data_IF_303666294840
#
_entry.id   IF_303666294840
#
_cell.length_a   1.000
_cell.length_b   1.000
_cell.length_c   1.000
_cell.angle_alpha   90.00
_cell.angle_beta   90.00
_cell.angle_gamma   90.00
#
_symmetry.space_group_name_H-M   'P 1'
#
loop_
_entity.id
_entity.type
_entity.pdbx_description
1 polymer ?
#
# COMPACT_ATOMS: atom_id res chain seq x y z
N UNK A 1 -0.52 16.94 8.80
CA UNK A 1 -0.82 15.48 8.61
C UNK A 1 0.56 14.41 8.28
N UNK A 2 1.40 15.35 7.58
CA UNK A 2 3.02 15.22 7.29
C UNK A 2 3.81 14.84 9.11
N UNK A 3 3.45 15.70 9.98
CA UNK A 3 4.30 16.34 11.31
C UNK A 3 4.34 15.10 11.90
N UNK A 4 2.76 14.49 12.50
CA UNK A 4 2.95 12.96 13.49
C UNK A 4 4.12 12.15 12.99
N UNK A 5 3.92 11.95 11.68
CA UNK A 5 4.75 10.88 10.59
C UNK A 5 6.32 11.47 10.61
N UNK A 6 6.84 12.59 11.11
CA UNK A 6 8.44 12.95 11.18
C UNK A 6 8.86 12.49 12.41
N UNK A 7 7.92 12.04 13.71
CA UNK A 7 8.19 11.44 14.78
C UNK A 7 8.56 10.46 15.20
N UNK A 8 8.68 9.69 13.87
CA UNK A 8 8.70 7.52 13.92
C UNK A 8 10.00 7.62 13.16
N UNK A 9 10.48 8.84 12.91
CA UNK A 9 11.69 8.42 11.67
C UNK A 9 13.10 8.94 12.04
N UNK A 10 13.72 7.87 12.05
CA UNK A 10 15.24 8.15 11.81
C UNK A 10 15.83 9.30 11.09
N UNK A 11 16.64 10.26 11.95
CA UNK A 11 17.26 11.34 11.08
C UNK A 11 17.73 11.15 9.92
N UNK A 12 18.34 10.39 9.33
CA UNK A 12 18.40 10.01 7.72
C UNK A 12 17.15 9.59 7.13
N UNK A 13 15.91 8.64 7.45
CA UNK A 13 15.01 8.40 6.81
C UNK A 13 13.69 10.11 6.43
N UNK A 14 14.48 10.93 7.96
CA UNK A 14 13.45 12.15 7.41
C UNK A 14 13.84 13.03 6.47
N UNK A 15 15.13 13.25 6.78
CA UNK A 15 16.28 14.08 5.49
C UNK A 15 15.94 13.08 4.03
N UNK A 16 15.56 12.19 3.91
CA UNK A 16 15.53 11.48 2.27
C UNK A 16 14.21 11.79 1.93
N UNK A 17 13.02 11.71 3.16
CA UNK A 17 11.77 11.89 2.95
C UNK A 17 11.31 13.01 2.30
N UNK A 18 12.28 14.06 2.98
CA UNK A 18 12.09 15.49 2.62
C UNK A 18 12.14 16.12 1.07
N UNK A 19 13.25 15.31 1.07
CA UNK A 19 14.08 15.84 -0.52
C UNK A 19 13.06 14.88 -1.51
N UNK A 20 12.79 14.11 -1.43
CA UNK A 20 11.54 13.31 -2.11
C UNK A 20 10.09 14.26 -1.88
N UNK A 21 9.75 14.60 -0.81
CA UNK A 21 8.21 15.07 -0.81
C UNK A 21 8.83 16.67 -1.58
N UNK A 22 10.06 17.32 -2.10
CA UNK A 22 10.04 18.54 -2.52
C UNK A 22 9.86 17.96 -4.16
N UNK A 23 9.66 17.20 -4.69
CA UNK A 23 9.46 16.74 -5.92
C UNK A 23 7.53 16.61 -5.91
N UNK A 24 6.48 17.81 -6.48
CA UNK A 24 5.54 17.36 -5.91
C UNK A 24 4.41 16.71 -6.78
N UNK A 25 5.06 16.12 -7.64
CA UNK A 25 4.15 14.74 -7.94
C UNK A 25 4.18 13.59 -6.86
N UNK A 26 5.52 13.34 -6.25
CA UNK A 26 5.91 12.38 -5.25
C UNK A 26 5.36 12.85 -3.83
N UNK A 27 5.16 14.63 -3.55
CA UNK A 27 4.21 14.52 -2.74
C UNK A 27 3.11 14.34 -2.91
N UNK A 28 2.22 14.69 -3.88
CA UNK A 28 0.93 14.41 -4.07
C UNK A 28 0.31 13.07 -3.71
N UNK A 29 1.16 11.80 -4.61
CA UNK A 29 0.92 10.50 -4.31
C UNK A 29 1.18 10.01 -2.87
N UNK A 30 2.24 10.44 -2.11
CA UNK A 30 2.34 10.09 -0.56
C UNK A 30 1.16 10.75 0.27
N UNK A 31 0.56 11.84 0.02
CA UNK A 31 -0.13 12.84 0.77
C UNK A 31 -1.57 11.58 0.32
N UNK A 32 -1.88 11.13 -0.52
CA UNK A 32 -2.91 10.85 -0.43
C UNK A 32 -2.51 8.88 -0.13
N UNK A 33 -1.57 8.18 -0.02
CA UNK A 33 -1.76 7.30 0.48
C UNK A 33 -1.52 7.57 2.03
N UNK A 34 -0.96 8.49 2.77
CA UNK A 34 -0.51 9.00 3.79
C UNK A 34 -2.30 9.62 4.70
N UNK A 35 -3.05 9.51 3.76
CA UNK A 35 -4.76 9.99 4.33
C UNK A 35 -5.54 8.46 5.10
N UNK A 36 -4.96 7.82 4.01
CA UNK A 36 -5.11 5.91 4.64
C UNK A 36 -4.80 5.55 5.56
N UNK A 37 -4.67 5.60 6.33
CA UNK A 37 -4.28 5.40 8.26
C UNK A 37 -4.03 3.51 8.34
N UNK A 38 -4.46 3.23 7.83
CA UNK A 38 -4.06 1.61 7.36
C UNK A 38 -2.98 1.29 6.42
N UNK A 39 -2.51 2.00 5.45
CA UNK A 39 -1.32 1.58 4.88
C UNK A 39 -0.78 2.24 5.45
N UNK A 40 0.04 2.85 6.53
CA UNK A 40 1.32 3.76 7.07
C UNK A 40 2.35 2.87 7.53
N UNK A 41 1.90 1.46 8.04
CA UNK A 41 2.77 0.72 7.90
C UNK A 41 3.10 0.04 6.99
N UNK A 42 4.66 0.04 6.70
CA UNK A 42 5.49 -0.47 5.58
C UNK A 42 6.23 0.14 4.96
N UNK A 43 6.15 1.26 4.87
CA UNK A 43 6.82 2.72 4.16
C UNK A 43 7.93 2.94 4.38
N UNK A 44 9.09 2.41 2.88
CA UNK A 44 9.99 2.02 3.06
C UNK A 44 11.23 3.12 3.00
N UNK A 45 10.84 3.85 4.35
CA UNK A 45 11.89 4.72 4.62
C UNK A 45 13.59 4.88 5.02
N UNK A 46 13.67 3.84 5.59
CA UNK A 46 15.33 3.47 5.63
C UNK A 46 15.69 3.31 3.68
N UNK A 47 14.76 2.64 3.09
CA UNK A 47 15.10 2.29 1.40
C UNK A 47 14.72 3.34 0.14
N UNK A 48 14.33 4.36 0.71
CA UNK A 48 14.18 5.63 0.25
C UNK A 48 15.65 5.88 -0.90
N UNK A 49 16.64 6.34 0.09
CA UNK A 49 17.83 6.33 -0.87
C UNK A 49 17.77 5.69 -2.24
N UNK A 50 17.32 4.44 -2.42
CA UNK A 50 17.65 3.31 -3.80
C UNK A 50 16.31 3.89 -4.27
N UNK A 51 15.02 4.27 -4.23
CA UNK A 51 13.94 5.29 -4.70
C UNK A 51 14.59 6.10 -5.46
N UNK A 52 15.59 6.78 -4.70
CA UNK A 52 16.17 8.30 -5.38
C UNK A 52 17.42 7.44 -5.97
N UNK A 53 17.96 6.65 -6.31
CA UNK A 53 19.09 6.19 -6.53
C UNK A 53 18.50 5.47 -8.22
N UNK A 54 17.48 4.64 -8.35
CA UNK A 54 16.90 4.02 -9.45
C UNK A 54 16.73 4.57 -10.33
N UNK A 55 16.15 6.03 -10.25
CA UNK A 55 15.73 7.31 -11.48
C UNK A 55 14.43 6.58 -11.94
N UNK A 56 13.47 5.09 -11.60
CA UNK A 56 12.41 5.04 -12.30
C UNK A 56 11.38 5.88 -11.45
N UNK A 57 11.29 7.02 -11.18
CA UNK A 57 10.74 7.75 -10.66
C UNK A 57 8.84 7.16 -10.70
N UNK A 58 8.52 7.13 -12.49
CA UNK A 58 7.24 6.71 -13.23
C UNK A 58 7.16 5.64 -12.59
N UNK A 59 7.36 4.39 -12.78
CA UNK A 59 7.42 3.26 -12.17
C UNK A 59 7.01 3.29 -10.96
N UNK A 60 7.48 3.76 -10.04
CA UNK A 60 7.53 4.09 -8.61
C UNK A 60 6.07 4.40 -8.49
N UNK A 61 5.93 5.47 -9.16
CA UNK A 61 4.57 6.91 -9.13
C UNK A 61 2.81 5.88 -9.60
N UNK A 62 3.25 5.06 -10.81
CA UNK A 62 2.34 3.83 -10.91
C UNK A 62 2.18 2.62 -10.26
N UNK A 63 3.26 2.59 -9.19
CA UNK A 63 2.87 1.85 -8.17
C UNK A 63 1.94 2.11 -7.49
N UNK A 64 2.29 3.20 -6.59
CA UNK A 64 1.80 3.95 -5.43
C UNK A 64 -0.24 4.36 -5.64
N UNK A 65 -0.44 4.35 -7.15
CA UNK A 65 -1.01 5.01 -7.67
C UNK A 65 -2.32 3.69 -7.86
N UNK A 66 -1.31 2.25 -7.95
CA UNK A 66 -2.32 0.59 -7.95
C UNK A 66 -2.89 0.58 -6.81
N UNK A 67 -1.97 1.17 -5.69
CA UNK A 67 -1.97 0.71 -4.34
C UNK A 67 -3.57 1.25 -3.98
N UNK A 68 -3.47 2.83 -4.66
CA UNK A 68 -4.70 3.70 -3.93
C UNK A 68 -6.04 3.36 -4.46
N UNK A 69 -5.95 2.67 -6.13
CA UNK A 69 -6.86 2.29 -6.72
C UNK A 69 -7.03 1.22 -6.37
N UNK A 70 -6.54 -0.06 -6.26
CA UNK A 70 -6.98 -1.38 -5.84
C UNK A 70 -7.75 -1.26 -4.32
N UNK A 71 -7.26 -0.66 -3.39
CA UNK A 71 -8.28 -0.36 -2.25
C UNK A 71 -9.59 0.95 -1.97
N UNK A 72 -9.49 1.35 -2.74
CA UNK A 72 -10.43 2.41 -3.41
C UNK A 72 -11.56 1.80 -4.10
N UNK A 73 -11.27 0.93 -4.99
CA UNK A 73 -11.96 -0.21 -5.59
C UNK A 73 -12.68 -0.98 -4.68
N UNK A 74 -12.26 -1.68 -3.64
CA UNK A 74 -11.95 -2.82 -2.82
C UNK A 74 -13.24 -2.02 -1.48
N UNK A 75 -13.51 -0.69 -0.91
CA UNK A 75 -14.32 0.12 -0.15
C UNK A 75 -15.55 0.41 -0.97
N UNK A 76 -15.62 0.17 -2.24
CA UNK A 76 -16.58 0.98 -3.52
C UNK A 76 -16.65 2.23 -3.72
N UNK A 77 -15.14 2.51 -3.70
CA UNK A 77 -15.15 4.31 -4.11
C UNK A 77 -15.53 5.32 -3.47
N UNK A 78 -15.54 5.02 -2.39
CA UNK A 78 -15.86 5.81 -1.18
C UNK A 78 -14.96 6.50 -0.39
N UNK A 79 -14.42 7.87 -0.61
CA UNK A 79 -13.57 8.54 0.02
C UNK A 79 -13.90 8.89 1.46
N UNK A 80 -15.21 8.08 1.98
CA UNK A 80 -15.26 8.07 3.81
C UNK A 80 -14.90 6.09 3.73
N UNK A 81 -15.51 5.38 3.53
CA UNK A 81 -14.69 4.45 3.48
C UNK A 81 -13.73 3.93 3.57
N UNK A 82 -12.51 4.84 2.06
CA UNK A 82 -11.14 4.56 2.47
C UNK A 82 -10.88 5.19 3.83
N UNK A 83 -11.26 6.20 4.33
CA UNK A 83 -10.52 6.53 5.56
C UNK A 83 -10.80 5.39 6.96
N UNK A 84 -11.71 4.52 6.22
CA UNK A 84 -11.84 3.55 7.72
C UNK A 84 -11.08 2.36 7.28
N UNK A 85 -10.23 2.32 6.18
CA UNK A 85 -9.03 1.64 6.26
C UNK A 85 -8.14 1.28 7.41
N UNK A 86 -8.16 0.10 8.06
CA UNK A 86 -7.26 -0.04 9.52
C UNK A 86 -6.28 -0.68 8.92
N UNK A 87 -5.26 -0.90 9.64
CA UNK A 87 -4.04 -1.42 9.71
C UNK A 87 -4.08 -2.80 9.92
N UNK A 88 -4.97 -3.31 10.72
CA UNK A 88 -5.19 -4.70 10.84
C UNK A 88 -5.53 -5.42 9.74
N UNK A 89 -6.76 -4.55 8.92
CA UNK A 89 -7.23 -5.19 7.69
C UNK A 89 -6.31 -4.81 6.31
N UNK A 90 -5.04 -4.25 6.22
CA UNK A 90 -4.47 -4.22 5.73
C UNK A 90 -3.58 -5.21 5.68
N UNK A 91 -2.53 -5.38 6.90
CA UNK A 91 -1.61 -6.70 7.26
C UNK A 91 -2.35 -7.97 6.66
N UNK A 92 -3.75 -8.02 6.97
CA UNK A 92 -4.67 -9.60 6.70
C UNK A 92 -4.75 -9.71 4.92
N UNK A 93 -5.05 -8.78 4.60
CA UNK A 93 -4.96 -8.54 3.17
C UNK A 93 -4.08 -8.72 1.98
N UNK A 94 -2.96 -7.71 2.19
CA UNK A 94 -1.49 -8.05 1.52
C UNK A 94 -0.97 -9.10 1.11
N UNK A 95 -0.91 -8.95 0.36
CA UNK A 95 -0.23 -10.77 -0.44
C UNK A 95 -0.93 -11.67 -0.80
N UNK A 96 -2.44 -10.87 -0.65
CA UNK A 96 -3.33 -12.17 -1.26
C UNK A 96 -4.14 -12.05 -2.34
N UNK A 97 -4.07 -13.29 -2.95
CA UNK A 97 -4.34 -13.02 -4.57
C UNK A 97 -6.25 -13.38 -4.64
N UNK A 98 -6.77 -12.95 -3.91
CA UNK A 98 -8.13 -13.70 -3.88
C UNK A 98 -9.21 -14.57 -4.86
N UNK A 99 -8.96 -13.88 -6.18
CA UNK A 99 -9.30 -14.31 -7.59
C UNK A 99 -8.74 -15.26 -7.67
N UNK A 100 -7.38 -15.83 -7.75
CA UNK A 100 -6.33 -16.60 -8.28
C UNK A 100 -6.36 -17.61 -7.53
N UNK A 101 -5.82 -17.44 -6.20
CA UNK A 101 -5.92 -18.12 -5.37
C UNK A 101 -6.67 -19.11 -4.41
N UNK A 102 -7.48 -20.00 -4.60
CA UNK A 102 -8.20 -20.99 -3.77
C UNK A 102 -8.11 -20.86 -2.18
N UNK A 103 -7.15 -20.63 -2.02
CA UNK A 103 -6.20 -21.40 -0.35
C UNK A 103 -6.48 -19.62 0.51
N UNK A 104 -6.11 -18.69 -0.26
CA UNK A 104 -6.24 -17.24 -0.10
C UNK A 104 -8.03 -16.61 0.40
N UNK A 105 -8.17 -17.28 -0.89
CA UNK A 105 -9.85 -16.92 -0.99
C UNK A 105 -10.47 -17.66 0.79
N UNK A 106 -10.35 -18.62 0.74
CA UNK A 106 -10.65 -19.27 1.76
C UNK A 106 -10.16 -19.12 3.00
N UNK A 107 -9.00 -18.56 2.85
CA UNK A 107 -8.73 -18.12 4.57
C UNK A 107 -8.94 -16.62 4.51
N UNK A 108 -9.21 -16.30 3.72
CA UNK A 108 -9.66 -14.26 3.90
C UNK A 108 -11.60 -14.82 4.11
N UNK A 109 -12.07 -15.98 3.72
CA UNK A 109 -13.50 -16.04 4.34
C UNK A 109 -13.43 -16.05 5.92
N UNK A 110 -12.58 -17.46 6.38
CA UNK A 110 -12.06 -17.32 7.77
C UNK A 110 -12.24 -16.24 8.20
N UNK A 111 -11.37 -15.18 8.10
CA UNK A 111 -10.94 -14.06 8.35
C UNK A 111 -12.29 -13.14 8.71
N UNK A 112 -12.75 -13.11 7.59
CA UNK A 112 -14.23 -12.42 7.35
C UNK A 112 -15.40 -12.86 8.38
N UNK A 113 -15.63 -14.35 8.13
CA UNK A 113 -16.84 -14.70 9.30
C UNK A 113 -16.11 -14.67 10.95
N UNK A 114 -14.93 -14.40 10.96
CA UNK A 114 -14.54 -14.04 12.86
C UNK A 114 -14.54 -13.13 12.87
N UNK A 115 -14.72 -11.80 12.37
CA UNK A 115 -14.78 -10.24 12.36
C UNK A 115 -13.81 -9.78 12.87
N UNK A 116 -12.69 -10.32 12.33
CA UNK A 116 -11.18 -10.02 12.33
C UNK A 116 -10.92 -8.92 10.73
N UNK A 117 -11.35 -8.88 9.83
CA UNK A 117 -11.44 -7.40 8.87
C UNK A 117 -12.59 -7.03 8.58
N UNK A 118 -12.68 -5.72 8.56
CA UNK A 118 -13.95 -5.03 7.83
C UNK A 118 -14.38 -4.85 9.36
N UNK A 119 -13.69 -4.34 10.35
CA UNK A 119 -15.06 -4.06 11.84
C UNK A 119 -15.38 -2.62 11.63
N UNK A 120 -14.69 -1.62 11.07
CA UNK A 120 -15.03 -1.03 11.08
C UNK A 120 -16.14 -0.64 9.88
N UNK A 121 -16.90 -1.01 9.46
CA UNK A 121 -18.07 -0.87 8.41
C UNK A 121 -19.33 -1.88 9.22
N UNK A 122 -20.46 -1.72 8.32
CA UNK A 122 -21.57 -2.41 8.45
C UNK A 122 -21.56 -3.44 8.15
N UNK A 123 -22.75 -4.08 8.60
CA UNK A 123 -22.72 -5.44 7.87
C UNK A 123 -22.96 -6.02 6.27
N UNK A 124 -23.78 -4.82 5.74
CA UNK A 124 -24.17 -4.63 4.56
C UNK A 124 -22.88 -3.69 3.87
N UNK A 125 -22.03 -3.47 4.12
CA UNK A 125 -20.89 -2.74 3.38
C UNK A 125 -19.90 -3.96 3.77
N UNK A 126 -19.72 -4.40 4.73
CA UNK A 126 -18.94 -5.66 5.15
C UNK A 126 -19.10 -7.19 3.36
N UNK A 127 -20.61 -7.26 3.33
CA UNK A 127 -20.49 -8.15 2.29
C UNK A 127 -20.23 -7.50 1.14
N UNK A 128 -20.61 -6.16 0.74
CA UNK A 128 -20.36 -5.78 -0.78
C UNK A 128 -18.83 -5.31 -0.46
N UNK A 129 -18.02 -5.39 0.73
CA UNK A 129 -16.23 -5.02 0.29
C UNK A 129 -16.23 -6.44 -0.11
N UNK A 130 -16.05 -7.83 1.13
CA UNK A 130 -15.99 -8.73 0.42
C UNK A 130 -16.53 -9.61 -0.85
N UNK A 131 -17.49 -8.99 -1.09
CA UNK A 131 -17.99 -9.06 -2.79
C UNK A 131 -16.59 -8.72 -3.98
N UNK A 132 -16.41 -7.43 -3.44
CA UNK A 132 -15.52 -6.57 -4.17
C UNK A 132 -13.65 -7.22 -4.36
N UNK A 133 -13.58 -7.47 -3.02
CA UNK A 133 -12.77 -8.65 -2.63
C UNK A 133 -12.52 -9.76 -3.72
N UNK A 134 -12.90 -10.26 -4.04
CA UNK A 134 -13.20 -11.44 -4.75
C UNK A 134 -12.56 -10.88 -6.52
N UNK A 135 -12.83 -9.98 -6.56
CA UNK A 135 -12.61 -9.60 -8.21
C UNK A 135 -11.11 -8.85 -8.61
N UNK A 136 -10.47 -9.21 -7.43
CA UNK A 136 -9.01 -7.83 -7.56
C UNK A 136 -8.25 -9.18 -8.24
N UNK A 137 -7.75 -8.55 -9.14
CA UNK A 137 -6.95 -9.28 -10.23
C UNK A 137 -5.50 -8.96 -9.53
N UNK A 138 -5.05 -10.11 -9.04
CA UNK A 138 -3.15 -10.30 -7.81
C UNK A 138 -3.16 -9.99 -7.47
N UNK A 139 -2.10 -10.13 -6.81
CA UNK A 139 -1.79 -9.71 -5.07
C UNK A 139 -2.71 -8.41 -4.78
N UNK A 140 -2.89 -8.64 -3.51
CA UNK A 140 -3.69 -7.07 -2.85
C UNK A 140 -2.44 -6.46 -2.51
N UNK A 141 -1.88 -4.92 -3.42
CA UNK A 141 -0.82 -4.02 -2.80
C UNK A 141 -0.90 -3.02 -1.59
N UNK A 142 0.03 -2.83 -1.12
CA UNK A 142 0.48 -2.55 -0.16
C UNK A 142 1.48 -1.68 0.32
N UNK A 143 2.09 -1.25 1.63
CA UNK A 143 3.42 -0.42 1.21
C UNK A 143 4.32 -1.44 1.44
N UNK A 144 4.35 -2.79 2.54
CA UNK A 144 4.69 -4.15 2.17
C UNK A 144 5.53 -4.69 1.16
N UNK A 145 4.73 -4.75 -0.24
CA UNK A 145 4.89 -5.17 -1.18
C UNK A 145 5.40 -4.68 -2.23
N UNK A 146 5.45 -3.05 -2.20
CA UNK A 146 6.15 -2.01 -2.65
C UNK A 146 7.23 -2.31 -1.73
N UNK A 147 7.88 -2.02 -0.92
CA UNK A 147 9.05 -2.37 -0.51
C UNK A 147 9.77 -3.52 -1.13
N UNK A 148 9.34 -5.03 -0.93
CA UNK A 148 9.84 -5.87 -1.66
C UNK A 148 9.99 -5.52 -3.08
N UNK A 149 8.94 -4.91 -3.71
CA UNK A 149 9.30 -4.83 -5.71
C UNK A 149 10.47 -3.73 -5.61
N UNK A 150 10.11 -2.38 -4.74
CA UNK A 150 11.60 -1.57 -4.78
C UNK A 150 13.52 -2.60 -4.79
N UNK A 151 13.27 -3.33 -4.04
CA UNK A 151 14.43 -4.22 -3.68
C UNK A 151 14.58 -5.07 -4.97
N UNK A 152 13.89 -5.55 -5.81
CA UNK A 152 13.91 -6.45 -7.66
C UNK A 152 13.99 -5.08 -8.36
N UNK A 153 13.51 -4.07 -8.20
CA UNK A 153 13.68 -3.11 -9.51
C UNK A 153 15.45 -2.69 -8.93
N UNK A 154 15.75 -1.81 -7.69
CA UNK A 154 16.91 -1.33 -7.71
C UNK A 154 18.12 -2.40 -8.17
N UNK A 155 17.86 -3.74 -8.13
CA UNK A 155 19.13 -5.01 -8.00
C UNK A 155 19.09 -4.89 -9.52
N UNK A 156 18.07 -4.73 -10.53
CA UNK A 156 18.32 -5.07 -11.99
C UNK A 156 18.73 -3.54 -12.64
N UNK A 157 17.92 -2.64 -12.29
CA UNK A 157 18.70 -0.83 -12.59
C UNK A 157 20.31 -1.22 -11.93
N UNK A 158 20.64 -1.65 -10.76
CA UNK A 158 22.35 -2.01 -10.76
C UNK A 158 23.16 -2.80 -11.19
N UNK A 159 22.58 -3.79 -11.84
CA UNK A 159 23.31 -4.72 -12.74
C UNK A 159 23.33 -4.39 -14.44
N UNK A 160 22.17 -3.31 -14.83
CA UNK A 160 22.20 -2.96 -16.00
C UNK A 160 23.28 -1.59 -15.80
N UNK A 161 23.48 -1.04 -15.06
CA UNK A 161 24.40 0.08 -14.77
C UNK A 161 26.15 -0.07 -14.81
N UNK A 162 26.09 -1.77 -14.48
CA UNK A 162 27.81 -2.35 -14.82
C UNK A 162 27.68 -2.92 -15.83
N UNK A 163 26.96 -3.00 -16.81
CA UNK A 163 27.17 -3.44 -18.33
C UNK A 163 27.64 -2.11 -18.81
#
# INVERSE_FOLDING_TARGET
>A
MVDCWKAELSEHARKNLQRLLRRKTWQSAFDDILKMLGLRKGLPLSRMHHIMDTHCDEEILRYLDHIKAVWYFLVGNSNYALSNVDEQMVEVLEFSAPLASLEDLSWLQGEFNAGRIFKSYTDRERKDIFERLQQIRGLIPGLTSFQCNIKYVSAVVGSLRSL
#
